data_IF_563693900901
#
_entry.id   IF_563693900901
#
_cell.length_a   1.000
_cell.length_b   1.000
_cell.length_c   1.000
_cell.angle_alpha   90.00
_cell.angle_beta   90.00
_cell.angle_gamma   90.00
#
_symmetry.space_group_name_H-M   'P 1'
#
loop_
_entity.id
_entity.type
_entity.pdbx_description
1 polymer ?
#
# COMPACT_ATOMS: atom_id res chain seq x y z
N UNK A 1 10.45 -5.30 -1.37
CA UNK A 1 10.11 -6.15 -0.54
C UNK A 1 9.03 -6.74 -1.22
N UNK A 2 7.89 -5.75 -1.44
CA UNK A 2 6.50 -6.20 -1.44
C UNK A 2 6.63 -7.23 -3.38
N UNK A 3 7.04 -5.95 -3.75
CA UNK A 3 7.71 -6.32 -5.38
C UNK A 3 7.84 -7.78 -5.48
N UNK A 4 8.80 -7.83 -4.68
CA UNK A 4 9.91 -9.68 -4.87
C UNK A 4 8.96 -10.77 -4.34
N UNK A 5 7.96 -10.43 -3.38
CA UNK A 5 7.10 -11.01 -3.36
C UNK A 5 6.38 -11.46 -4.00
N UNK A 6 5.48 -10.99 -4.22
CA UNK A 6 4.65 -10.71 -5.57
C UNK A 6 5.25 -11.37 -6.83
N UNK A 7 6.38 -11.23 -7.38
CA UNK A 7 7.21 -11.53 -8.34
C UNK A 7 7.67 -13.09 -8.00
N UNK A 8 7.66 -13.75 -6.48
CA UNK A 8 7.95 -14.87 -5.83
C UNK A 8 6.40 -15.31 -5.96
N UNK A 9 5.18 -15.09 -6.96
CA UNK A 9 4.08 -15.38 -6.55
C UNK A 9 3.36 -15.84 -5.20
N UNK A 10 3.72 -14.81 -4.39
CA UNK A 10 3.41 -14.82 -2.75
C UNK A 10 2.80 -13.34 -2.52
N UNK A 11 1.64 -13.30 -1.75
CA UNK A 11 1.34 -12.29 -1.27
C UNK A 11 0.83 -12.20 0.26
N UNK A 12 1.36 -10.62 0.99
CA UNK A 12 1.55 -11.28 2.32
C UNK A 12 0.22 -10.82 3.23
N UNK A 13 -0.82 -10.41 2.69
CA UNK A 13 -2.53 -10.46 2.88
C UNK A 13 -2.77 -9.81 4.43
N UNK A 14 -1.66 -9.13 5.21
CA UNK A 14 -1.98 -8.10 6.77
C UNK A 14 -0.54 -7.74 6.42
N UNK A 15 -0.36 -6.95 5.71
CA UNK A 15 0.46 -5.67 5.69
C UNK A 15 -0.43 -4.29 6.60
N UNK A 16 0.42 -4.02 7.36
CA UNK A 16 -0.11 -3.22 8.44
C UNK A 16 0.97 -2.32 8.86
N UNK A 17 1.11 -1.25 9.87
CA UNK A 17 2.32 -0.38 10.06
C UNK A 17 3.34 -1.22 11.05
N UNK A 18 2.88 -2.10 11.61
CA UNK A 18 3.57 -2.98 12.70
C UNK A 18 4.40 -4.25 11.39
N UNK A 19 3.94 -4.58 10.71
CA UNK A 19 5.16 -5.26 9.40
C UNK A 19 5.90 -5.06 9.15
N UNK A 20 6.65 -3.49 9.46
CA UNK A 20 8.03 -3.15 8.84
C UNK A 20 8.65 -2.56 10.44
N UNK A 21 9.81 -3.19 10.03
CA UNK A 21 10.82 -3.65 11.11
C UNK A 21 11.89 -2.77 10.93
N UNK A 22 12.24 -1.80 11.28
CA UNK A 22 14.13 -0.92 11.41
C UNK A 22 14.75 -1.54 12.26
N UNK A 23 15.42 -2.01 11.56
CA UNK A 23 17.02 -2.15 11.66
C UNK A 23 17.92 -1.14 11.25
N UNK A 24 18.96 -0.94 12.22
CA UNK A 24 20.42 -0.02 12.18
C UNK A 24 21.47 -1.31 12.23
N UNK A 25 22.43 -1.06 11.43
CA UNK A 25 23.94 -1.30 11.33
C UNK A 25 24.44 -0.90 12.32
N UNK A 26 24.15 0.06 13.34
CA UNK A 26 24.19 0.64 14.13
C UNK A 26 23.66 -0.25 15.67
N UNK A 27 23.08 -1.53 15.46
CA UNK A 27 22.05 -2.18 16.66
C UNK A 27 23.18 -3.79 16.70
N UNK A 28 23.47 -3.95 15.31
CA UNK A 28 24.45 -5.29 15.19
C UNK A 28 26.05 -5.14 16.16
N UNK A 29 25.50 -5.56 17.53
CA UNK A 29 26.64 -5.32 18.46
C UNK A 29 28.16 -6.14 18.05
N UNK A 30 27.49 -6.59 17.27
CA UNK A 30 29.24 -7.31 16.27
C UNK A 30 29.63 -6.62 14.79
N UNK A 31 29.38 -5.06 14.71
CA UNK A 31 29.90 -3.85 14.06
C UNK A 31 30.34 -2.94 15.16
N UNK A 32 31.66 -2.97 14.95
CA UNK A 32 32.05 -1.37 15.12
C UNK A 32 31.60 -0.23 14.82
N UNK A 33 31.20 0.62 16.19
CA UNK A 33 30.60 1.89 16.30
C UNK A 33 31.43 2.63 15.94
N UNK A 34 31.85 3.59 15.76
CA UNK A 34 33.09 4.76 15.93
C UNK A 34 31.92 6.08 15.38
N UNK A 35 32.09 7.03 16.28
CA UNK A 35 31.91 8.69 15.48
C UNK A 35 32.61 9.09 14.63
N UNK A 36 33.76 8.67 14.14
CA UNK A 36 33.87 8.73 12.96
C UNK A 36 33.54 8.05 11.42
N UNK A 37 32.55 7.41 12.37
CA UNK A 37 32.81 6.10 10.92
C UNK A 37 31.66 7.33 9.68
N UNK A 38 31.81 7.32 8.58
CA UNK A 38 31.27 8.22 7.67
C UNK A 38 30.67 7.18 6.50
N UNK A 39 29.73 6.65 7.00
CA UNK A 39 28.61 5.61 6.43
C UNK A 39 27.87 6.37 6.57
N UNK A 40 27.08 6.48 5.20
CA UNK A 40 25.54 7.69 5.28
C UNK A 40 24.22 7.16 4.45
N UNK A 41 24.21 5.45 4.53
CA UNK A 41 23.03 5.48 5.81
C UNK A 41 22.79 3.91 6.77
N UNK A 42 22.25 3.91 7.48
CA UNK A 42 22.70 2.64 8.52
C UNK A 42 21.38 1.96 8.80
N UNK A 43 19.79 2.91 8.03
CA UNK A 43 18.48 2.11 8.62
C UNK A 43 18.19 1.28 6.98
N UNK A 44 17.60 0.23 7.65
CA UNK A 44 16.74 -1.04 6.97
C UNK A 44 15.79 -0.92 7.42
N UNK A 45 14.68 -1.11 6.33
CA UNK A 45 13.71 -1.58 6.32
C UNK A 45 13.21 -3.13 6.34
N UNK A 46 12.59 -3.33 7.02
CA UNK A 46 12.55 -4.95 7.01
C UNK A 46 11.16 -5.48 6.76
N UNK A 47 10.64 -5.89 6.04
CA UNK A 47 9.18 -6.75 6.24
C UNK A 47 8.72 -7.50 6.50
N UNK A 48 8.04 -7.78 7.35
CA UNK A 48 8.23 -9.18 8.52
C UNK A 48 6.81 -9.06 8.68
N UNK A 49 6.36 -10.33 9.68
CA UNK A 49 4.63 -10.43 9.90
C UNK A 49 4.19 -12.09 8.43
N UNK A 50 4.63 -12.62 8.16
CA UNK A 50 4.21 -13.71 6.89
C UNK A 50 3.55 -14.32 7.61
N UNK A 51 2.95 -14.55 9.02
CA UNK A 51 1.82 -15.52 9.14
C UNK A 51 0.75 -15.82 8.02
N UNK A 52 0.25 -14.82 8.07
CA UNK A 52 -0.70 -15.03 6.87
C UNK A 52 -0.36 -14.83 5.73
N UNK A 53 0.78 -14.64 4.90
CA UNK A 53 1.07 -15.30 3.71
C UNK A 53 0.48 -15.86 2.99
N UNK A 54 0.77 -15.85 1.60
CA UNK A 54 0.19 -17.62 1.04
C UNK A 54 0.42 -17.49 -0.56
N UNK A 55 1.12 -18.19 -0.73
CA UNK A 55 0.92 -18.33 -2.89
C UNK A 55 -0.12 -17.82 -3.16
N UNK A 56 -0.29 -17.19 -4.24
CA UNK A 56 -0.96 -16.78 -5.31
C UNK A 56 -1.86 -17.96 -5.30
N UNK A 57 -1.63 -18.93 -5.57
CA UNK A 57 -2.72 -20.44 -5.86
C UNK A 57 -3.39 -21.00 -4.36
N UNK A 58 -2.87 -20.24 -3.55
CA UNK A 58 -3.36 -20.57 -2.33
C UNK A 58 -4.72 -19.80 -1.78
N UNK A 59 -3.71 -18.70 -2.33
CA UNK A 59 -5.04 -16.85 -1.90
C UNK A 59 -6.20 -17.20 -2.55
N UNK A 60 -5.82 -17.72 -4.29
CA UNK A 60 -6.55 -17.94 -5.02
C UNK A 60 -8.42 -18.49 -4.67
N UNK A 61 -7.70 -19.89 -3.71
CA UNK A 61 -8.69 -20.61 -3.25
C UNK A 61 -9.01 -20.06 -1.81
N UNK A 62 -8.96 -18.80 -1.69
CA UNK A 62 -9.63 -18.49 -0.40
C UNK A 62 -10.99 -18.17 -0.63
N UNK A 63 -12.20 -18.54 0.47
CA UNK A 63 -13.39 -18.12 0.21
C UNK A 63 -13.19 -16.50 0.56
N UNK A 64 -12.75 -16.12 1.53
CA UNK A 64 -12.94 -14.64 2.11
C UNK A 64 -12.43 -13.70 0.56
N UNK A 65 -11.03 -14.10 0.23
CA UNK A 65 -10.96 -13.31 -1.30
C UNK A 65 -11.80 -13.72 -2.37
N UNK A 66 -12.00 -14.86 -2.47
CA UNK A 66 -13.50 -14.61 -3.54
C UNK A 66 -14.47 -13.56 -3.19
N UNK A 67 -15.20 -13.39 -1.75
CA UNK A 67 -16.04 -13.09 -1.73
C UNK A 67 -16.18 -10.97 -1.96
N UNK A 68 -14.63 -10.86 -1.07
CA UNK A 68 -13.80 -9.42 -1.48
C UNK A 68 -13.79 -9.29 -3.10
N UNK A 69 -13.33 -10.19 -3.97
CA UNK A 69 -13.27 -9.52 -4.81
C UNK A 69 -14.38 -9.52 -5.83
N UNK A 70 -15.79 -10.36 -5.25
CA UNK A 70 -16.94 -10.17 -6.41
C UNK A 70 -17.22 -8.73 -5.93
N UNK A 71 -16.81 -8.09 -4.73
CA UNK A 71 -17.40 -6.70 -4.85
C UNK A 71 -17.12 -5.89 -5.74
N UNK A 72 -15.84 -5.95 -6.53
CA UNK A 72 -14.76 -4.90 -7.56
C UNK A 72 -15.59 -6.21 -8.90
N UNK A 73 -16.43 -6.57 -8.86
CA UNK A 73 -16.87 -6.93 -10.42
C UNK A 73 -15.84 -8.31 -11.04
N UNK A 74 -15.06 -9.18 -9.80
CA UNK A 74 -14.16 -10.02 -9.94
C UNK A 74 -14.81 -11.31 -9.68
N UNK A 75 -15.13 -12.40 -10.65
CA UNK A 75 -15.94 -13.21 -10.25
C UNK A 75 -14.99 -14.27 -9.19
N UNK A 76 -15.68 -14.91 -8.42
CA UNK A 76 -15.05 -15.80 -7.35
C UNK A 76 -14.67 -17.09 -8.16
N UNK A 77 -12.80 -17.71 -7.89
CA UNK A 77 -12.94 -19.08 -7.97
C UNK A 77 -13.81 -20.06 -7.44
N UNK A 78 -14.81 -20.45 -8.06
CA UNK A 78 -15.51 -21.67 -6.68
C UNK A 78 -14.99 -22.28 -5.85
N UNK A 79 -15.42 -21.45 -4.87
CA UNK A 79 -15.02 -22.66 -2.86
C UNK A 79 -15.77 -23.65 -2.60
N UNK A 80 -17.17 -24.10 -3.67
CA UNK A 80 -18.04 -25.06 -2.87
C UNK A 80 -18.29 -26.30 -3.40
N UNK A 81 -17.78 -26.47 -4.79
CA UNK A 81 -18.59 -27.73 -5.68
C UNK A 81 -17.11 -27.95 -6.96
N UNK A 82 -16.34 -27.62 -6.45
CA UNK A 82 -14.74 -28.57 -7.05
C UNK A 82 -15.34 -28.35 -8.72
N UNK A 83 -15.83 -27.05 -9.51
CA UNK A 83 -16.07 -25.67 -10.80
C UNK A 83 -14.84 -25.24 -10.42
N UNK A 84 -13.54 -25.73 -11.13
CA UNK A 84 -12.72 -24.65 -11.21
C UNK A 84 -13.44 -23.27 -12.50
N UNK A 85 -13.77 -22.13 -12.32
CA UNK A 85 -13.35 -21.58 -13.63
C UNK A 85 -12.60 -22.01 -14.45
N UNK A 86 -12.93 -22.81 -15.58
CA UNK A 86 -12.20 -22.79 -16.48
C UNK A 86 -11.89 -22.14 -17.67
N UNK A 87 -12.05 -20.43 -16.88
CA UNK A 87 -11.02 -19.73 -17.59
C UNK A 87 -10.52 -19.26 -16.55
N UNK A 88 -9.32 -19.14 -17.90
CA UNK A 88 -7.94 -18.55 -16.90
C UNK A 88 -7.86 -17.00 -16.66
N UNK A 89 -8.73 -16.18 -17.28
CA UNK A 89 -8.55 -14.78 -16.67
C UNK A 89 -9.39 -14.53 -15.71
N UNK A 90 -10.40 -15.75 -15.55
CA UNK A 90 -10.68 -15.10 -13.67
C UNK A 90 -9.51 -15.65 -12.36
N UNK A 91 -9.07 -16.49 -12.64
CA UNK A 91 -7.69 -17.03 -11.89
C UNK A 91 -6.54 -16.09 -11.79
N UNK A 92 -6.38 -15.29 -13.08
CA UNK A 92 -5.57 -14.30 -13.16
C UNK A 92 -5.71 -13.27 -12.46
N UNK A 93 -7.06 -13.05 -12.76
CA UNK A 93 -7.54 -11.73 -12.03
C UNK A 93 -7.64 -11.66 -10.26
N UNK A 94 -8.21 -12.64 -9.92
CA UNK A 94 -8.39 -13.15 -8.37
C UNK A 94 -6.59 -13.03 -8.23
N UNK A 95 -5.83 -13.58 -8.69
CA UNK A 95 -4.53 -13.68 -8.40
C UNK A 95 -3.56 -12.15 -8.05
N UNK A 96 -4.34 -11.29 -9.30
CA UNK A 96 -3.96 -9.44 -9.77
C UNK A 96 -4.69 -8.87 -8.30
N UNK A 97 -6.20 -9.57 -7.79
CA UNK A 97 -6.75 -9.11 -7.05
C UNK A 97 -6.07 -9.22 -5.13
N UNK A 98 -5.75 -10.24 -5.21
CA UNK A 98 -5.05 -10.41 -4.06
C UNK A 98 -3.44 -9.76 -4.17
N UNK A 99 -3.03 -9.41 -4.87
CA UNK A 99 -1.82 -7.97 -4.90
C UNK A 99 -2.15 -7.13 -4.64
N UNK A 100 -3.34 -6.78 -5.39
CA UNK A 100 -3.71 -5.46 -4.88
C UNK A 100 -4.64 -5.15 -3.86
N UNK A 101 -4.62 -6.05 -3.24
CA UNK A 101 -5.15 -6.34 -1.92
C UNK A 101 -3.58 -5.69 -0.60
N UNK A 102 -3.07 -5.88 -0.95
CA UNK A 102 -1.55 -5.39 -0.58
C UNK A 102 -0.89 -4.12 -0.93
N UNK A 103 -1.29 -3.98 -2.21
CA UNK A 103 -1.12 -2.84 -2.61
C UNK A 103 -1.75 -1.61 -1.67
N UNK A 104 -3.72 -1.76 -1.58
CA UNK A 104 -4.12 -0.86 -0.85
C UNK A 104 -3.53 -0.85 0.54
N UNK A 105 -3.45 -1.81 1.22
CA UNK A 105 -2.98 -1.84 2.81
C UNK A 105 -1.79 -1.03 2.71
N UNK A 106 -0.65 -1.07 1.63
CA UNK A 106 0.29 -1.10 1.48
C UNK A 106 0.26 1.23 1.66
N UNK A 107 -0.96 1.28 1.26
CA UNK A 107 -1.33 2.74 0.85
C UNK A 107 -1.55 3.02 2.20
N UNK A 108 -2.33 2.67 3.15
CA UNK A 108 -2.74 3.27 4.36
C UNK A 108 -2.03 3.07 5.43
N UNK A 109 -0.29 1.74 5.38
CA UNK A 109 0.26 2.36 5.58
C UNK A 109 1.90 3.34 5.73
N UNK A 110 1.73 3.69 4.19
CA UNK A 110 2.04 4.82 3.83
C UNK A 110 1.95 6.00 4.12
N UNK A 111 -0.21 6.37 4.42
CA UNK A 111 -0.55 7.78 5.01
C UNK A 111 -0.09 7.31 6.44
N UNK A 112 -0.51 5.90 7.46
CA UNK A 112 -0.53 6.74 8.72
C UNK A 112 1.18 6.86 8.79
N UNK A 113 2.56 6.17 7.97
CA UNK A 113 3.66 7.09 8.09
C UNK A 113 3.90 8.28 7.77
N UNK A 114 3.60 8.99 6.99
CA UNK A 114 3.48 10.31 6.32
C UNK A 114 3.22 10.76 7.08
N UNK A 115 1.76 11.14 7.60
CA UNK A 115 0.52 11.73 8.66
C UNK A 115 1.17 11.78 9.78
N UNK A 116 1.62 10.62 10.40
CA UNK A 116 2.00 10.72 11.90
C UNK A 116 3.49 11.05 11.94
N UNK A 117 4.21 10.66 10.82
CA UNK A 117 6.16 11.21 11.17
C UNK A 117 6.48 12.53 10.80
N UNK A 118 5.57 13.15 9.91
CA UNK A 118 5.72 14.64 9.21
C UNK A 118 4.53 15.83 10.01
N UNK A 119 4.18 15.03 10.75
CA UNK A 119 3.66 15.82 11.42
C UNK A 119 4.31 16.97 12.01
N UNK A 120 3.76 18.21 11.67
CA UNK A 120 4.15 19.84 12.87
C UNK A 120 2.96 20.45 13.38
N UNK A 121 2.18 19.73 14.69
CA UNK A 121 1.54 20.37 15.28
C UNK A 121 2.15 21.79 16.01
N UNK A 122 1.90 22.89 16.20
CA UNK A 122 1.72 24.69 16.80
C UNK A 122 2.54 24.27 18.59
N UNK A 123 2.36 22.98 19.35
CA UNK A 123 2.48 22.94 20.27
C UNK A 123 2.68 21.14 20.85
N UNK A 124 3.07 21.00 21.86
CA UNK A 124 3.51 19.13 22.24
C UNK A 124 1.89 19.09 22.37
N UNK A 125 1.28 19.65 22.80
CA UNK A 125 -0.14 19.21 23.68
C UNK A 125 -1.20 19.43 22.32
N UNK A 126 -0.92 19.94 21.20
CA UNK A 126 -2.15 20.32 20.28
C UNK A 126 -2.54 19.32 19.69
N UNK A 127 -3.96 19.51 19.69
CA UNK A 127 -4.07 18.20 19.17
C UNK A 127 -3.71 17.72 18.02
N UNK A 128 -3.99 16.28 17.45
CA UNK A 128 -3.74 15.84 15.96
C UNK A 128 -4.89 15.38 15.34
N UNK A 129 -5.30 15.65 14.43
CA UNK A 129 -6.03 14.76 13.80
C UNK A 129 -6.20 13.12 13.74
N UNK A 130 -6.92 12.20 14.09
CA UNK A 130 -6.68 10.94 13.99
C UNK A 130 -5.61 10.35 12.76
N UNK A 131 -4.52 9.71 13.22
CA UNK A 131 -4.14 8.85 11.72
C UNK A 131 -3.84 7.66 11.81
N UNK A 132 -5.11 6.78 12.66
CA UNK A 132 -5.14 5.22 12.31
C UNK A 132 -5.65 4.55 11.58
N UNK A 133 -5.78 3.51 11.00
CA UNK A 133 -6.13 2.80 9.56
C UNK A 133 -7.52 2.87 9.92
N UNK A 134 -8.57 2.88 10.68
CA UNK A 134 -9.72 2.92 10.65
C UNK A 134 -10.76 4.62 10.45
N UNK A 135 -9.61 5.49 10.49
CA UNK A 135 -9.92 6.61 10.53
C UNK A 135 -9.36 7.31 9.45
N UNK A 136 -8.58 6.71 8.53
CA UNK A 136 -8.49 6.98 7.10
C UNK A 136 -8.90 6.21 6.19
N UNK A 137 -9.38 4.83 6.61
CA UNK A 137 -10.25 3.83 5.35
C UNK A 137 -11.63 4.64 5.87
N UNK A 138 -12.47 5.13 6.82
CA UNK A 138 -13.32 6.22 6.58
C UNK A 138 -13.58 7.34 5.88
N UNK A 139 -12.58 8.25 6.33
CA UNK A 139 -12.10 9.31 5.62
C UNK A 139 -12.06 9.25 4.60
N UNK A 140 -11.36 8.07 3.78
CA UNK A 140 -10.98 8.50 2.21
C UNK A 140 -12.18 7.33 2.00
N UNK A 141 -12.73 5.97 2.16
CA UNK A 141 -13.52 5.67 1.31
C UNK A 141 -15.18 6.02 1.59
N UNK A 142 -15.23 6.50 2.99
CA UNK A 142 -16.78 6.77 3.43
C UNK A 142 -16.90 7.95 3.28
N UNK A 143 -16.34 9.43 3.60
CA UNK A 143 -16.59 10.34 3.66
C UNK A 143 -15.98 11.28 2.13
N UNK A 144 -15.21 10.98 2.08
CA UNK A 144 -14.45 11.17 -0.15
C UNK A 144 -15.16 10.81 -0.42
N UNK A 145 -15.82 9.47 -0.49
CA UNK A 145 -15.87 8.39 -1.74
C UNK A 145 -14.96 7.95 -2.50
N UNK A 146 -14.11 8.06 -2.13
CA UNK A 146 -12.11 7.55 -2.65
C UNK A 146 -12.08 8.67 -3.68
N UNK A 147 -12.13 10.14 -3.71
CA UNK A 147 -12.12 11.37 -4.23
C UNK A 147 -10.51 11.19 -3.85
N UNK A 148 -9.52 11.53 -4.78
CA UNK A 148 -8.15 11.59 -4.66
C UNK A 148 -8.20 13.36 -3.82
N UNK A 149 -8.77 14.22 -5.19
CA UNK A 149 -8.81 15.41 -5.05
C UNK A 149 -9.20 16.40 -3.82
N UNK A 150 -10.60 15.31 -3.70
CA UNK A 150 -11.14 15.90 -2.21
C UNK A 150 -10.45 15.30 -0.67
N UNK A 151 -9.28 14.40 -0.69
CA UNK A 151 -8.95 13.78 0.26
C UNK A 151 -7.75 14.78 0.54
N UNK A 152 -7.04 15.25 -0.80
CA UNK A 152 -6.06 16.33 -0.73
C UNK A 152 -6.13 17.68 -0.75
N UNK A 153 -7.29 17.90 -0.29
CA UNK A 153 -7.97 19.42 -0.38
C UNK A 153 -8.31 19.40 1.29
N UNK A 154 -8.79 18.15 1.62
CA UNK A 154 -8.76 18.21 3.11
C UNK A 154 -7.86 17.62 3.86
N UNK A 155 -6.56 17.57 3.38
CA UNK A 155 -5.13 17.62 4.06
C UNK A 155 -4.60 18.93 3.92
N UNK A 156 -4.90 19.64 2.58
CA UNK A 156 -4.26 21.16 2.71
C UNK A 156 -5.07 22.07 3.74
N UNK A 157 -5.91 21.70 4.39
CA UNK A 157 -6.88 22.84 4.92
C UNK A 157 -6.18 22.17 6.57
N UNK A 158 -5.49 21.46 7.09
CA UNK A 158 -5.13 20.97 8.10
C UNK A 158 -3.02 21.74 7.96
N UNK A 159 -2.97 22.72 8.77
CA UNK A 159 -1.71 23.56 9.05
C UNK A 159 -1.22 22.25 9.29
N UNK A 160 -1.15 21.48 10.39
CA UNK A 160 -0.27 19.94 11.40
C UNK A 160 0.01 19.32 9.67
N UNK A 161 -0.14 19.65 8.62
CA UNK A 161 0.23 18.44 7.99
C UNK A 161 0.93 18.92 6.21
N UNK A 162 0.93 20.65 6.47
CA UNK A 162 1.64 21.42 5.55
C UNK A 162 2.96 20.63 4.73
N UNK A 163 4.07 19.98 5.74
CA UNK A 163 5.13 19.67 5.38
C UNK A 163 4.80 18.03 4.59
N UNK A 164 3.90 17.33 4.75
CA UNK A 164 3.26 16.01 4.13
C UNK A 164 2.86 16.60 2.97
N UNK A 165 1.90 17.52 2.83
CA UNK A 165 1.31 17.78 1.75
C UNK A 165 2.05 18.44 0.36
N UNK A 166 3.23 19.11 0.99
CA UNK A 166 4.69 20.12 0.16
C UNK A 166 5.40 18.75 -0.42
N UNK A 167 5.46 17.79 0.21
CA UNK A 167 6.64 16.62 -0.18
C UNK A 167 5.79 15.83 -1.38
N UNK A 168 4.41 15.58 -1.20
CA UNK A 168 3.23 15.05 -1.66
C UNK A 168 3.07 15.66 -3.13
N UNK A 169 3.27 16.91 -3.13
CA UNK A 169 3.06 18.02 -4.48
C UNK A 169 4.13 18.03 -5.02
N UNK A 170 5.68 17.66 -4.76
CA UNK A 170 6.64 17.70 -5.06
C UNK A 170 6.63 16.71 -6.89
N UNK A 171 6.87 17.14 -7.83
CA UNK A 171 7.11 16.80 -9.56
C UNK A 171 5.29 16.88 -9.77
N UNK A 172 5.05 17.56 -9.67
CA UNK A 172 3.57 17.68 -10.22
C UNK A 172 2.59 16.49 -9.43
N UNK A 173 2.73 16.51 -8.38
CA UNK A 173 1.78 15.51 -7.46
C UNK A 173 2.24 14.72 -7.69
N UNK A 174 3.41 14.16 -7.23
CA UNK A 174 3.75 12.70 -8.30
C UNK A 174 3.82 11.86 -6.56
N UNK A 175 3.87 12.55 -5.11
CA UNK A 175 3.23 11.67 -4.04
C UNK A 175 1.87 11.25 -3.76
N UNK A 176 0.84 11.80 -4.12
CA UNK A 176 -0.76 11.91 -4.43
C UNK A 176 -0.84 10.80 -5.41
N UNK A 177 -0.45 11.26 -6.41
CA UNK A 177 -0.59 10.15 -7.49
C UNK A 177 0.01 8.37 -6.94
N UNK A 178 1.20 8.57 -6.79
CA UNK A 178 1.58 7.22 -6.12
C UNK A 178 0.59 6.90 -4.83
N UNK A 179 0.27 7.78 -4.20
CA UNK A 179 -0.69 7.56 -2.77
C UNK A 179 -2.16 6.72 -3.97
N UNK A 180 -2.80 7.32 -4.96
CA UNK A 180 -4.10 7.00 -5.81
C UNK A 180 -3.81 5.74 -6.23
N UNK A 181 -2.63 5.53 -6.79
CA UNK A 181 -2.44 4.05 -7.19
C UNK A 181 -2.11 2.96 -6.66
N UNK A 182 -1.77 3.34 -5.17
CA UNK A 182 -1.30 2.25 -3.82
C UNK A 182 -3.12 2.24 -3.20
N UNK A 183 -3.80 2.97 -2.57
CA UNK A 183 -5.17 2.98 -2.35
C UNK A 183 -6.55 2.59 -3.10
N UNK A 184 -6.73 2.81 -4.76
CA UNK A 184 -7.39 2.47 -5.76
C UNK A 184 -6.72 1.56 -6.41
N UNK A 185 -5.84 0.47 -5.93
CA UNK A 185 -5.10 -0.96 -6.88
C UNK A 185 -6.37 -1.69 -7.00
N UNK A 186 -7.11 -1.94 -6.03
CA UNK A 186 -7.87 -2.86 -6.25
C UNK A 186 -9.78 -2.69 -6.97
N UNK A 187 -9.94 -1.33 -6.83
CA UNK A 187 -10.89 -0.43 -7.29
C UNK A 187 -10.40 -0.29 -9.03
N UNK A 188 -9.24 -0.14 -9.36
CA UNK A 188 -8.71 0.17 -11.20
C UNK A 188 -8.80 -1.65 -11.68
N UNK A 189 -7.98 -2.31 -10.87
CA UNK A 189 -8.39 -4.02 -11.25
C UNK A 189 -9.46 -4.69 -11.83
N UNK A 190 -10.82 -3.91 -10.92
CA UNK A 190 -12.08 -4.54 -11.07
C UNK A 190 -12.60 -3.49 -12.16
N UNK A 191 -12.15 -2.31 -12.59
CA UNK A 191 -12.65 -1.93 -13.60
C UNK A 191 -12.14 -1.91 -14.78
N UNK A 192 -10.58 -2.44 -15.12
CA UNK A 192 -10.37 -2.95 -16.30
C UNK A 192 -10.69 -4.06 -16.37
N UNK A 193 -10.67 -4.90 -15.39
CA UNK A 193 -11.37 -6.31 -15.59
C UNK A 193 -13.14 -6.12 -16.09
N UNK A 194 -13.43 -5.50 -15.57
CA UNK A 194 -15.16 -5.61 -16.17
C UNK A 194 -15.30 -4.79 -17.43
N UNK A 195 -14.36 -3.56 -17.52
CA UNK A 195 -14.03 -3.15 -18.85
C UNK A 195 -13.39 -4.25 -20.24
N UNK A 196 -13.08 -5.02 -19.91
CA UNK A 196 -12.23 -5.95 -21.02
C UNK A 196 -10.90 -5.02 -21.80
N UNK A 197 -10.78 -4.44 -20.24
CA UNK A 197 -9.27 -3.30 -20.69
C UNK A 197 -7.81 -4.18 -20.30
N UNK A 198 -6.65 -4.62 -21.27
CA UNK A 198 -5.64 -4.77 -21.20
C UNK A 198 -5.55 -4.53 -19.48
N UNK A 199 -5.03 -5.56 -18.53
CA UNK A 199 -4.89 -5.12 -16.94
C UNK A 199 -3.67 -4.37 -16.89
N UNK A 200 -3.64 -3.24 -17.00
CA UNK A 200 -2.68 -2.16 -16.52
C UNK A 200 -2.97 -2.16 -15.14
N UNK A 201 -2.63 -3.35 -14.36
CA UNK A 201 -2.59 -3.46 -12.70
C UNK A 201 -1.29 -2.55 -12.81
N UNK A 202 -0.75 -1.62 -12.38
CA UNK A 202 1.04 -1.19 -11.70
C UNK A 202 1.04 -2.24 -10.74
N UNK A 203 2.16 -2.92 -10.79
CA UNK A 203 2.29 -3.99 -9.93
C UNK A 203 3.12 -3.63 -9.41
N UNK A 204 3.64 -4.03 -8.06
CA UNK A 204 4.07 -3.14 -6.58
C UNK A 204 5.76 -3.00 -7.55
N UNK A 205 6.25 -3.41 -8.31
CA UNK A 205 7.27 -3.35 -9.62
C UNK A 205 7.25 -2.13 -9.88
N UNK A 206 6.22 -1.88 -10.79
CA UNK A 206 5.70 -1.16 -11.43
C UNK A 206 6.28 0.51 -11.13
N UNK A 207 5.66 0.30 -9.71
CA UNK A 207 5.55 1.43 -8.61
C UNK A 207 6.94 1.97 -7.83
N UNK A 208 7.93 0.70 -8.43
CA UNK A 208 9.44 1.37 -7.60
C UNK A 208 9.67 2.40 -8.57
N UNK A 209 9.36 2.40 -10.58
CA UNK A 209 9.58 3.13 -11.40
C UNK A 209 8.97 4.54 -11.00
N UNK A 210 8.05 4.94 -10.09
CA UNK A 210 7.51 6.07 -9.95
C UNK A 210 7.91 6.68 -9.89
N UNK A 211 7.39 8.56 -10.25
CA UNK A 211 8.52 9.56 -9.97
C UNK A 211 8.77 10.21 -8.64
N UNK A 212 8.10 9.52 -8.14
CA UNK A 212 7.96 9.94 -6.29
C UNK A 212 9.30 9.58 -5.86
N UNK A 213 9.85 8.02 -6.62
CA UNK A 213 10.62 7.47 -5.75
C UNK A 213 11.94 7.92 -6.68
N UNK A 214 12.01 8.84 -7.58
CA UNK A 214 13.20 9.64 -8.23
C UNK A 214 13.18 11.05 -7.60
N UNK A 215 12.94 11.70 -7.23
CA UNK A 215 12.73 13.34 -6.50
C UNK A 215 13.98 12.87 -5.71
N UNK A 216 14.89 13.87 -5.33
CA UNK A 216 16.00 14.16 -4.94
C UNK A 216 15.32 14.65 -3.69
N UNK A 217 15.75 14.21 -2.68
CA UNK A 217 15.77 14.69 -0.87
C UNK A 217 16.15 15.71 -0.80
#
# INVERSE_FOLDING_TARGET
AVASAHEAGIVHRSLGRNSFILSSVGQDKREATSPYAVVIPRLRVILSDWGFSATLQEAVQEKELGVRSKLFGIPAVDSYENQRSNDDRIDVAAGQFAMAEDLNALGFVYLGLLFATLANPATLSAPMPPTDDDSWQRLFSDIFNKDMGAFRDYCTNEDVWDEVVDLLDREEGAGWNLLGELLLARERLGEAFTEDEEMQFGSAKDLLEHPFFKVKI
#
